data_IF_261395913527
#
_entry.id   IF_261395913527
#
_cell.length_a   1.000
_cell.length_b   1.000
_cell.length_c   1.000
_cell.angle_alpha   90.00
_cell.angle_beta   90.00
_cell.angle_gamma   90.00
#
_symmetry.space_group_name_H-M   'P 1'
#
loop_
_entity.id
_entity.type
_entity.pdbx_description
1 polymer ?
#
# COMPACT_ATOMS: atom_id res chain seq x y z
N UNK A 1 -22.01 -0.91 -4.08
CA UNK A 1 -22.41 -0.41 -5.66
C UNK A 1 -22.24 0.87 -5.54
N UNK A 2 -22.54 1.54 -4.90
CA UNK A 2 -22.32 3.65 -5.22
C UNK A 2 -20.97 3.23 -5.84
N UNK A 3 -20.13 3.36 -4.77
CA UNK A 3 -18.58 3.15 -6.05
C UNK A 3 -18.10 2.99 -6.82
N UNK A 4 -19.09 1.60 -7.80
CA UNK A 4 -18.39 1.40 -8.79
C UNK A 4 -19.34 2.10 -9.97
N UNK A 5 -20.43 3.00 -9.52
CA UNK A 5 -20.60 3.43 -10.77
C UNK A 5 -20.00 4.81 -10.95
N UNK A 6 -19.60 5.73 -9.90
CA UNK A 6 -18.47 6.70 -9.80
C UNK A 6 -17.55 6.09 -10.41
N UNK A 7 -16.74 5.13 -10.33
CA UNK A 7 -15.79 4.82 -11.52
C UNK A 7 -15.56 4.35 -12.50
N UNK A 8 -17.02 3.94 -13.07
CA UNK A 8 -17.35 3.99 -14.82
C UNK A 8 -17.46 4.95 -15.21
N UNK A 9 -18.00 5.81 -14.76
CA UNK A 9 -18.38 7.94 -14.91
C UNK A 9 -16.94 8.53 -15.47
N UNK A 10 -15.63 8.37 -14.70
CA UNK A 10 -14.56 9.02 -15.13
C UNK A 10 -14.40 8.33 -16.41
N UNK A 11 -13.20 9.58 -17.07
CA UNK A 11 -12.81 8.93 -18.07
C UNK A 11 -12.03 7.61 -18.00
N UNK A 12 -11.86 7.46 -19.54
CA UNK A 12 -10.39 6.08 -19.48
C UNK A 12 -9.15 6.80 -19.16
N UNK A 13 -8.75 8.00 -19.02
CA UNK A 13 -7.52 8.28 -18.77
C UNK A 13 -7.55 8.19 -17.13
N UNK A 14 -8.50 8.35 -16.55
CA UNK A 14 -8.36 8.81 -15.13
C UNK A 14 -8.94 7.37 -14.83
N UNK A 15 -9.39 6.54 -15.16
CA UNK A 15 -10.19 5.50 -14.85
C UNK A 15 -8.13 3.92 -14.66
N UNK A 16 -7.51 4.65 -15.52
CA UNK A 16 -6.11 4.15 -15.87
C UNK A 16 -5.67 4.59 -14.84
N UNK A 17 -5.51 5.87 -14.48
CA UNK A 17 -4.56 6.81 -13.41
C UNK A 17 -5.00 6.17 -11.89
N UNK A 18 -6.24 5.96 -11.27
CA UNK A 18 -6.86 5.41 -10.46
C UNK A 18 -6.59 4.09 -10.22
N UNK A 19 -6.31 3.16 -11.20
CA UNK A 19 -5.82 1.88 -11.30
C UNK A 19 -4.33 1.65 -10.51
N UNK A 20 -3.67 2.38 -11.33
CA UNK A 20 -1.94 2.44 -10.72
C UNK A 20 -1.95 2.68 -9.57
N UNK A 21 -2.37 3.84 -9.44
CA UNK A 21 -2.73 4.52 -7.92
C UNK A 21 -2.87 3.47 -6.95
N UNK A 22 -3.94 2.74 -7.20
CA UNK A 22 -4.32 1.15 -6.43
C UNK A 22 -3.21 0.68 -6.41
N UNK A 23 -2.49 0.14 -7.61
CA UNK A 23 -1.51 -0.60 -7.73
C UNK A 23 0.12 -0.48 -6.90
N UNK A 24 0.31 0.77 -7.33
CA UNK A 24 1.06 1.38 -6.02
C UNK A 24 1.06 1.26 -4.64
N UNK A 25 0.13 2.12 -4.16
CA UNK A 25 -0.37 1.48 -2.86
C UNK A 25 -0.36 0.19 -2.27
N UNK A 26 -0.55 -1.07 -2.97
CA UNK A 26 -0.66 -2.22 -2.68
C UNK A 26 0.83 -2.57 -2.80
N UNK A 27 1.99 -1.86 -3.61
CA UNK A 27 3.36 -2.61 -3.59
C UNK A 27 3.98 -1.87 -2.37
N UNK A 28 3.52 -1.07 -1.14
CA UNK A 28 3.98 -0.41 -0.09
C UNK A 28 3.86 -1.39 1.09
N UNK A 29 3.41 -2.34 0.86
CA UNK A 29 2.98 -3.85 1.85
C UNK A 29 4.05 -4.77 1.58
N UNK A 30 4.82 -4.21 3.00
CA UNK A 30 5.69 -5.32 3.27
C UNK A 30 5.67 -6.39 4.67
N UNK A 31 5.59 -7.89 4.06
CA UNK A 31 5.55 -9.04 5.15
C UNK A 31 6.48 -8.37 6.16
N UNK A 32 5.81 -9.12 7.36
CA UNK A 32 6.70 -8.70 8.53
C UNK A 32 8.06 -9.69 8.50
N UNK A 33 8.39 -10.77 7.93
CA UNK A 33 9.66 -11.59 7.67
C UNK A 33 10.74 -10.68 6.99
N UNK A 34 10.33 -9.70 5.97
CA UNK A 34 10.79 -8.66 4.89
C UNK A 34 10.98 -7.85 5.73
N UNK A 35 11.02 -6.99 6.53
CA UNK A 35 10.33 -5.73 7.55
C UNK A 35 11.84 -5.08 7.43
N UNK A 36 12.87 -6.16 7.74
CA UNK A 36 14.08 -5.62 7.86
C UNK A 36 15.02 -5.68 6.44
N UNK A 37 14.50 -5.71 5.20
CA UNK A 37 15.34 -5.72 3.96
C UNK A 37 15.61 -4.54 4.04
N UNK A 38 16.48 -3.89 3.34
CA UNK A 38 17.11 -3.04 2.86
C UNK A 38 16.06 -2.77 1.55
N UNK A 39 16.15 -3.42 0.86
CA UNK A 39 14.93 -3.03 -0.47
C UNK A 39 13.82 -2.22 -0.19
N UNK A 40 13.06 -2.92 0.74
CA UNK A 40 11.81 -2.09 0.93
C UNK A 40 12.36 -0.68 1.73
N UNK A 41 13.28 -0.15 2.24
CA UNK A 41 13.58 0.95 2.93
C UNK A 41 12.53 1.40 4.41
N UNK A 42 12.26 0.23 5.07
CA UNK A 42 11.27 0.46 6.39
C UNK A 42 12.09 1.20 6.98
N UNK A 43 11.80 2.25 7.89
CA UNK A 43 12.63 2.87 8.92
C UNK A 43 12.94 2.13 9.93
N UNK A 44 13.76 2.76 10.76
CA UNK A 44 14.43 1.75 11.68
C UNK A 44 13.20 2.18 13.29
N UNK A 45 12.35 3.46 13.12
CA UNK A 45 11.68 3.98 14.06
C UNK A 45 10.44 2.88 14.00
N UNK A 46 9.70 3.06 12.34
CA UNK A 46 8.55 1.66 11.83
C UNK A 46 8.97 0.20 12.54
N UNK A 47 10.02 -0.22 12.47
CA UNK A 47 10.66 -1.51 12.49
C UNK A 47 10.45 -1.93 14.37
N UNK A 48 11.03 -0.41 14.85
CA UNK A 48 10.54 -0.39 16.37
C UNK A 48 9.03 -0.71 16.55
N UNK A 49 8.36 0.72 16.48
CA UNK A 49 6.86 0.25 16.55
C UNK A 49 6.05 -0.90 16.50
N UNK A 50 6.46 -1.32 15.54
CA UNK A 50 5.84 -2.84 15.08
C UNK A 50 6.44 -4.03 15.98
N UNK A 51 7.68 -4.14 16.14
CA UNK A 51 8.02 -5.04 17.19
C UNK A 51 6.94 -4.57 18.28
N UNK A 52 7.16 -3.19 18.81
CA UNK A 52 6.45 -2.75 20.62
C UNK A 52 4.94 -3.30 20.19
N UNK A 53 4.49 -3.28 19.20
CA UNK A 53 2.69 -3.35 19.15
C UNK A 53 2.82 -4.90 18.97
N UNK A 54 3.74 -5.84 17.84
CA UNK A 54 3.45 -7.25 18.26
C UNK A 54 3.98 -8.04 18.69
N UNK A 55 5.08 -7.61 19.18
CA UNK A 55 5.91 -8.43 19.86
C UNK A 55 5.76 -9.42 21.09
N UNK A 56 4.78 -9.40 21.83
CA UNK A 56 4.27 -10.23 22.71
C UNK A 56 4.51 -11.96 22.07
#
# INVERSE_FOLDING_TARGET
>A
DENAKDFSDLSIADQKKFLIECLDKNQLYVNLSEIKDKEYGVSKEDRELNNNFYGN
#
